data_IF_695751496412
#
_entry.id   IF_695751496412
#
_cell.length_a   1.000
_cell.length_b   1.000
_cell.length_c   1.000
_cell.angle_alpha   90.00
_cell.angle_beta   90.00
_cell.angle_gamma   90.00
#
_symmetry.space_group_name_H-M   'P 1'
#
loop_
_entity.id
_entity.type
_entity.pdbx_description
1 polymer ?
#
# COMPACT_ATOMS: atom_id res chain seq x y z
N UNK A 1 18.89 -29.04 -16.70
CA UNK A 1 18.62 -29.07 -15.88
C UNK A 1 17.51 -28.03 -15.06
N UNK A 2 16.52 -28.54 -14.11
CA UNK A 2 15.83 -27.26 -13.66
C UNK A 2 16.26 -26.07 -13.14
N UNK A 3 15.62 -25.09 -13.15
CA UNK A 3 15.91 -23.73 -12.91
C UNK A 3 14.84 -22.53 -13.20
N UNK A 4 15.01 -21.95 -12.60
CA UNK A 4 13.61 -20.52 -12.19
C UNK A 4 13.78 -19.81 -13.77
N UNK A 5 12.88 -19.45 -14.33
CA UNK A 5 13.27 -18.18 -15.24
C UNK A 5 14.28 -17.37 -15.08
N UNK A 6 14.21 -16.64 -14.14
CA UNK A 6 15.23 -15.64 -13.24
C UNK A 6 16.75 -16.05 -13.78
N UNK A 7 16.83 -17.34 -14.37
CA UNK A 7 18.06 -18.36 -14.23
C UNK A 7 18.77 -18.36 -15.41
N UNK A 8 17.64 -17.97 -16.65
CA UNK A 8 18.36 -18.43 -17.76
C UNK A 8 19.65 -18.94 -18.04
N UNK A 9 20.45 -19.65 -18.58
CA UNK A 9 21.84 -19.19 -18.89
C UNK A 9 21.84 -18.72 -20.49
N UNK A 10 22.47 -18.00 -20.48
CA UNK A 10 22.95 -17.01 -21.34
C UNK A 10 22.37 -15.68 -21.80
N UNK A 11 21.15 -15.64 -20.89
CA UNK A 11 20.28 -14.85 -20.75
C UNK A 11 20.74 -13.66 -19.95
N UNK A 12 21.04 -12.24 -20.67
CA UNK A 12 21.81 -11.26 -20.24
C UNK A 12 21.16 -10.39 -18.82
N UNK A 13 20.27 -10.40 -19.04
CA UNK A 13 18.88 -10.03 -18.04
C UNK A 13 19.23 -10.71 -16.52
N UNK A 14 19.18 -12.29 -17.11
CA UNK A 14 19.45 -13.49 -15.99
C UNK A 14 20.15 -12.69 -15.39
N UNK A 15 21.51 -12.64 -16.26
CA UNK A 15 22.76 -12.45 -15.24
C UNK A 15 23.03 -11.27 -14.56
N UNK A 16 22.69 -10.03 -15.29
CA UNK A 16 22.44 -8.98 -14.23
C UNK A 16 21.31 -8.96 -12.93
N UNK A 17 20.52 -9.46 -13.30
CA UNK A 17 19.13 -9.98 -12.09
C UNK A 17 19.94 -10.74 -10.84
N UNK A 18 21.26 -11.38 -11.42
CA UNK A 18 22.02 -12.64 -10.80
C UNK A 18 22.91 -11.64 -9.60
N UNK A 19 23.23 -10.48 -9.96
CA UNK A 19 24.96 -10.04 -9.97
C UNK A 19 24.17 -9.21 -8.96
N UNK A 20 22.76 -8.34 -9.53
CA UNK A 20 22.16 -7.50 -8.03
C UNK A 20 22.07 -8.53 -6.91
N UNK A 21 21.39 -9.28 -6.95
CA UNK A 21 21.12 -10.56 -5.44
C UNK A 21 22.54 -10.66 -5.05
N UNK A 22 23.71 -11.18 -5.87
CA UNK A 22 24.80 -10.98 -5.00
C UNK A 22 25.25 -9.80 -4.36
N UNK A 23 25.45 -8.71 -5.03
CA UNK A 23 25.53 -7.84 -4.05
C UNK A 23 24.71 -7.97 -2.94
N UNK A 24 23.24 -7.87 -3.09
CA UNK A 24 22.32 -7.92 -1.85
C UNK A 24 23.27 -9.02 -0.71
N UNK A 25 23.07 -10.27 -1.29
CA UNK A 25 23.61 -11.16 -0.22
C UNK A 25 24.86 -10.58 0.54
N UNK A 26 26.13 -10.17 -0.38
CA UNK A 26 27.68 -9.67 0.35
C UNK A 26 27.41 -8.74 1.41
N UNK A 27 26.41 -7.96 1.24
CA UNK A 27 26.37 -6.39 1.90
C UNK A 27 25.24 -7.49 3.42
N UNK A 28 24.15 -8.25 3.21
CA UNK A 28 23.41 -8.37 4.20
C UNK A 28 23.64 -9.58 4.71
N UNK A 29 24.22 -10.80 4.44
CA UNK A 29 24.20 -11.74 4.61
C UNK A 29 24.47 -11.97 6.25
N UNK A 30 25.47 -11.18 6.34
CA UNK A 30 26.10 -11.30 7.83
C UNK A 30 25.20 -11.17 8.82
N UNK A 31 23.90 -10.28 8.43
CA UNK A 31 23.19 -10.11 9.61
C UNK A 31 22.28 -11.65 10.07
N UNK A 32 22.52 -12.97 9.13
CA UNK A 32 21.89 -13.85 9.55
C UNK A 32 23.29 -14.63 11.22
N UNK A 33 23.83 -14.36 10.94
CA UNK A 33 24.59 -14.56 12.05
C UNK A 33 24.37 -13.88 13.70
N UNK A 34 24.90 -14.95 14.74
CA UNK A 34 24.29 -14.91 15.63
C UNK A 34 24.92 -13.38 16.21
N UNK A 35 25.92 -13.35 16.02
CA UNK A 35 26.98 -12.17 16.70
C UNK A 35 26.34 -10.51 16.22
N UNK A 36 25.33 -10.71 15.28
CA UNK A 36 24.81 -9.36 14.72
C UNK A 36 23.54 -9.69 15.56
N UNK A 37 22.88 -10.39 16.65
CA UNK A 37 21.61 -10.12 17.81
C UNK A 37 21.58 -8.70 18.44
N UNK A 38 22.54 -8.17 18.93
CA UNK A 38 23.07 -7.10 19.71
C UNK A 38 22.92 -5.79 18.72
N UNK A 39 23.00 -6.02 17.87
CA UNK A 39 23.40 -4.59 16.62
C UNK A 39 23.13 -3.41 16.88
N UNK A 40 23.72 -2.03 17.02
CA UNK A 40 22.85 -0.97 17.31
C UNK A 40 21.97 -0.69 15.75
N UNK A 41 21.08 -0.30 15.82
CA UNK A 41 20.54 -1.05 14.67
C UNK A 41 20.04 0.16 14.01
N UNK A 42 20.17 1.76 14.46
CA UNK A 42 19.92 2.80 14.03
C UNK A 42 21.21 3.02 13.22
N UNK A 43 22.87 3.27 14.30
CA UNK A 43 23.98 3.24 13.34
C UNK A 43 23.98 2.12 12.43
N UNK A 44 24.03 1.19 12.74
CA UNK A 44 24.23 0.20 11.32
C UNK A 44 23.40 0.74 10.11
N UNK A 45 21.78 0.61 10.09
CA UNK A 45 21.31 1.38 8.93
C UNK A 45 22.09 2.60 8.39
N UNK A 46 22.11 3.70 9.70
CA UNK A 46 22.69 4.52 8.86
C UNK A 46 23.99 4.88 7.97
N UNK A 47 25.33 3.85 8.49
CA UNK A 47 26.24 3.43 8.21
C UNK A 47 26.45 2.95 6.56
N UNK A 48 25.86 1.83 6.76
CA UNK A 48 24.78 0.87 5.45
C UNK A 48 24.70 1.55 4.13
N UNK A 49 23.43 2.64 4.69
CA UNK A 49 22.59 3.39 3.92
C UNK A 49 23.84 4.55 3.34
N UNK A 50 24.52 5.19 3.69
CA UNK A 50 25.66 5.77 3.22
C UNK A 50 26.39 5.44 2.26
N UNK A 51 27.19 4.29 2.54
CA UNK A 51 28.08 3.16 1.87
C UNK A 51 27.74 2.75 0.75
N UNK A 52 26.32 2.17 1.03
CA UNK A 52 25.30 1.50 -0.16
C UNK A 52 24.29 2.13 -1.11
N UNK A 53 23.93 3.34 -1.08
CA UNK A 53 23.21 4.56 -1.64
C UNK A 53 21.71 3.97 -1.72
N UNK A 54 21.48 3.34 -0.31
CA UNK A 54 19.84 3.15 0.09
C UNK A 54 19.24 3.98 0.95
N UNK A 55 18.25 4.13 1.13
CA UNK A 55 17.34 4.89 2.20
C UNK A 55 17.23 3.80 3.65
N UNK A 56 17.50 4.72 4.44
CA UNK A 56 17.75 3.90 5.78
C UNK A 56 16.51 2.98 6.41
N UNK A 57 15.19 3.18 5.75
CA UNK A 57 14.49 2.34 5.40
C UNK A 57 14.18 1.39 4.98
N UNK A 58 15.05 1.25 3.97
CA UNK A 58 14.89 -0.07 3.24
C UNK A 58 16.55 -0.72 3.64
N UNK A 59 17.31 -0.08 4.01
CA UNK A 59 18.16 -0.83 4.77
C UNK A 59 17.93 -1.66 6.09
N UNK A 60 17.23 -0.74 7.20
CA UNK A 60 16.43 -1.87 8.29
C UNK A 60 15.67 -3.11 7.53
N UNK A 61 15.08 -2.96 6.37
CA UNK A 61 14.23 -3.61 5.84
C UNK A 61 15.01 -5.02 5.80
N UNK A 62 16.06 -5.00 5.05
CA UNK A 62 17.22 -5.42 4.72
C UNK A 62 17.70 -6.21 5.64
N UNK A 63 18.17 -5.62 6.69
CA UNK A 63 19.11 -6.24 7.90
C UNK A 63 18.10 -7.08 8.96
N UNK A 64 17.06 -6.56 9.43
CA UNK A 64 15.50 -7.66 9.84
C UNK A 64 15.30 -8.42 8.77
N UNK A 65 15.29 -8.97 7.42
CA UNK A 65 15.08 -9.83 6.78
C UNK A 65 16.13 -10.62 6.47
N UNK A 66 17.27 -10.77 6.91
CA UNK A 66 18.41 -11.42 7.10
C UNK A 66 18.65 -12.00 8.24
N UNK A 67 18.43 -11.12 9.22
CA UNK A 67 18.36 -11.73 10.75
C UNK A 67 17.33 -12.54 10.70
N UNK A 68 16.09 -12.30 10.29
CA UNK A 68 14.65 -13.49 10.40
C UNK A 68 15.70 -14.59 9.92
N UNK A 69 16.28 -14.73 8.85
CA UNK A 69 16.82 -15.77 7.59
C UNK A 69 17.82 -16.42 8.74
N UNK A 70 18.26 -16.12 10.25
CA UNK A 70 18.95 -16.57 10.58
C UNK A 70 18.13 -18.00 11.74
N UNK A 71 17.09 -17.76 11.47
CA UNK A 71 16.10 -18.39 12.26
C UNK A 71 15.97 -19.75 11.25
N UNK A 72 16.35 -19.47 10.03
CA UNK A 72 15.77 -20.50 9.26
C UNK A 72 16.99 -21.41 7.97
N UNK A 73 17.49 -22.08 8.85
CA UNK A 73 19.20 -22.96 8.84
C UNK A 73 19.11 -23.34 7.23
N UNK A 74 17.94 -24.39 6.89
CA UNK A 74 18.08 -24.94 5.69
C UNK A 74 17.81 -23.82 4.21
N UNK A 75 17.10 -23.27 4.71
CA UNK A 75 16.86 -21.83 3.64
C UNK A 75 17.76 -21.01 3.68
N UNK A 76 18.09 -20.53 4.85
CA UNK A 76 20.09 -19.89 4.83
C UNK A 76 20.47 -20.46 4.24
N UNK A 77 21.10 -21.76 3.73
CA UNK A 77 22.21 -22.20 3.29
C UNK A 77 21.40 -22.46 1.81
N UNK A 78 20.27 -22.89 1.20
CA UNK A 78 20.09 -22.54 -0.06
C UNK A 78 20.43 -21.11 -0.84
N UNK A 79 19.91 -19.86 0.38
CA UNK A 79 20.84 -18.70 -0.27
C UNK A 79 21.86 -18.56 -0.58
N UNK A 80 22.77 -19.05 0.35
CA UNK A 80 23.88 -19.02 0.47
C UNK A 80 24.78 -19.87 -0.99
N UNK A 81 24.21 -20.76 -1.29
CA UNK A 81 24.89 -21.66 -2.46
C UNK A 81 24.13 -21.02 -3.85
N UNK A 82 22.36 -20.61 -3.62
CA UNK A 82 21.71 -19.88 -5.08
C UNK A 82 21.67 -18.43 -5.08
N UNK A 83 21.52 -17.80 -4.38
CA UNK A 83 21.26 -16.23 -4.28
C UNK A 83 20.15 -15.99 -4.83
N UNK A 84 19.11 -16.55 -4.70
CA UNK A 84 17.86 -16.41 -5.47
C UNK A 84 17.05 -15.56 -5.00
N UNK A 85 17.38 -15.31 -3.55
CA UNK A 85 15.88 -14.72 -2.89
C UNK A 85 16.36 -12.58 -2.44
N UNK A 86 15.96 -11.92 -3.42
CA UNK A 86 16.73 -10.59 -3.36
C UNK A 86 15.40 -10.03 -1.85
N UNK A 87 15.93 -8.75 -1.05
CA UNK A 87 15.46 -8.36 -0.03
C UNK A 87 14.31 -8.04 -0.12
N UNK A 88 13.47 -8.17 -0.87
CA UNK A 88 11.92 -7.80 -0.68
C UNK A 88 11.25 -9.56 -1.00
N UNK A 89 12.01 -10.63 -0.79
CA UNK A 89 11.49 -12.09 -0.59
C UNK A 89 11.75 -12.26 0.82
N UNK A 90 12.96 -11.71 0.78
CA UNK A 90 12.77 -12.01 2.10
C UNK A 90 12.31 -11.69 3.25
N UNK A 91 12.08 -10.44 3.28
CA UNK A 91 11.30 -9.59 3.98
C UNK A 91 9.91 -10.06 4.29
N UNK A 92 9.20 -10.59 2.93
CA UNK A 92 8.20 -11.19 2.93
C UNK A 92 7.96 -12.32 3.45
N UNK A 93 9.31 -13.39 3.87
CA UNK A 93 9.33 -14.36 4.45
C UNK A 93 9.32 -13.84 5.89
N UNK A 94 10.13 -13.05 6.45
CA UNK A 94 10.62 -12.38 7.74
C UNK A 94 8.80 -11.68 8.46
N UNK A 95 8.58 -10.98 7.70
CA UNK A 95 7.28 -10.75 8.42
C UNK A 95 5.90 -11.87 8.61
N UNK A 96 6.25 -12.79 7.97
CA UNK A 96 5.18 -13.73 8.04
C UNK A 96 5.83 -15.07 9.28
N UNK A 97 7.04 -14.68 9.52
CA UNK A 97 7.63 -15.75 10.43
C UNK A 97 7.39 -14.75 12.01
N UNK A 98 7.37 -13.84 11.93
CA UNK A 98 7.41 -12.53 12.99
C UNK A 98 6.35 -12.55 13.63
N UNK A 99 4.93 -13.02 12.54
CA UNK A 99 3.55 -13.15 12.69
C UNK A 99 3.52 -14.50 14.03
N UNK A 100 4.48 -15.72 14.32
CA UNK A 100 4.54 -16.47 14.69
C UNK A 100 5.36 -16.48 16.48
N UNK A 101 5.52 -15.33 16.23
CA UNK A 101 6.37 -14.72 18.14
C UNK A 101 5.46 -15.62 19.17
N UNK A 102 4.47 -16.04 19.17
CA UNK A 102 3.47 -16.18 20.65
C UNK A 102 3.33 -17.59 20.70
N UNK A 103 3.90 -18.61 19.53
CA UNK A 103 4.04 -19.94 19.28
C UNK A 103 5.16 -20.66 19.38
N UNK A 104 5.23 -21.87 20.54
CA UNK A 104 6.47 -22.79 20.41
C UNK A 104 7.29 -23.06 19.12
N UNK A 105 8.23 -22.63 19.45
CA UNK A 105 9.00 -22.27 18.02
C UNK A 105 9.41 -23.05 17.32
N UNK A 106 10.29 -24.42 17.58
CA UNK A 106 11.28 -25.10 16.49
C UNK A 106 10.77 -26.06 15.69
N UNK A 107 9.45 -26.61 16.31
CA UNK A 107 9.25 -27.38 14.83
C UNK A 107 8.22 -26.81 13.79
N UNK A 108 7.13 -25.46 14.55
CA UNK A 108 7.19 -24.99 13.47
C UNK A 108 8.21 -24.12 12.78
N UNK A 109 8.96 -23.68 12.74
CA UNK A 109 9.97 -22.92 12.39
C UNK A 109 10.38 -24.20 11.49
N UNK A 110 10.83 -25.51 11.71
CA UNK A 110 11.15 -26.69 10.63
C UNK A 110 10.53 -26.71 9.63
N UNK A 111 9.24 -27.02 9.99
CA UNK A 111 8.11 -27.31 8.95
C UNK A 111 8.00 -26.15 7.55
N UNK A 112 8.26 -24.69 8.40
CA UNK A 112 8.42 -23.87 7.54
C UNK A 112 9.86 -23.28 6.85
N UNK A 113 10.59 -23.76 7.26
CA UNK A 113 11.80 -23.87 6.34
C UNK A 113 12.03 -24.50 5.34
N UNK A 114 11.59 -25.93 5.93
CA UNK A 114 11.63 -27.19 4.61
C UNK A 114 10.43 -26.93 3.49
N UNK A 115 9.01 -26.35 4.10
CA UNK A 115 8.31 -25.41 2.93
C UNK A 115 8.80 -24.43 2.25
N UNK A 116 9.76 -23.32 2.56
CA UNK A 116 10.70 -22.47 1.76
C UNK A 116 11.49 -23.05 0.97
N UNK A 117 12.64 -24.23 1.50
CA UNK A 117 13.15 -24.85 0.67
C UNK A 117 12.91 -25.75 -0.57
N UNK A 118 11.83 -26.64 -0.26
CA UNK A 118 11.00 -26.72 -1.62
C UNK A 118 10.40 -26.04 -2.20
N UNK A 119 9.72 -24.85 -1.52
CA UNK A 119 9.42 -23.73 -3.15
C UNK A 119 9.95 -23.18 -3.79
N UNK A 120 11.56 -22.85 -3.22
CA UNK A 120 12.63 -22.44 -3.85
C UNK A 120 13.54 -23.10 -4.67
N UNK A 121 13.20 -24.14 -4.54
CA UNK A 121 13.88 -25.64 -5.67
C UNK A 121 13.17 -25.68 -6.67
N UNK A 122 13.81 -25.17 -7.71
CA UNK A 122 12.99 -25.60 -9.20
C UNK A 122 12.62 -27.01 -9.51
N UNK A 123 11.07 -27.00 -10.20
CA UNK A 123 10.73 -28.60 -9.98
C UNK A 123 11.18 -28.88 -12.07
N UNK A 124 10.71 -27.46 -12.33
CA UNK A 124 10.98 -27.86 -14.02
C UNK A 124 11.86 -26.68 -14.24
N UNK A 125 12.16 -27.09 -15.89
CA UNK A 125 12.69 -25.73 -16.28
C UNK A 125 12.21 -24.07 -17.01
N UNK A 126 12.64 -23.28 -16.74
CA UNK A 126 11.55 -21.96 -16.54
C UNK A 126 10.22 -21.68 -15.51
N UNK A 127 10.35 -22.63 -14.57
CA UNK A 127 9.82 -22.35 -13.21
C UNK A 127 9.63 -20.82 -13.42
N UNK A 128 8.20 -20.33 -12.95
CA UNK A 128 8.75 -18.62 -12.28
C UNK A 128 8.66 -18.57 -10.80
N UNK A 129 9.35 -17.94 -10.43
CA UNK A 129 10.24 -17.44 -9.13
C UNK A 129 9.37 -16.70 -8.70
N UNK A 130 8.45 -17.61 -7.17
CA UNK A 130 7.46 -16.76 -6.33
C UNK A 130 7.70 -15.37 -6.44
N UNK A 131 6.50 -14.85 -6.09
CA UNK A 131 6.77 -13.41 -5.54
C UNK A 131 6.37 -13.38 -4.46
N UNK A 132 6.94 -12.30 -3.67
CA UNK A 132 6.97 -11.91 -2.12
C UNK A 132 5.07 -12.03 -2.29
N UNK A 133 4.18 -11.72 -2.82
CA UNK A 133 2.85 -11.95 -2.49
C UNK A 133 2.35 -13.27 -2.71
N UNK A 134 3.01 -13.97 -3.58
CA UNK A 134 2.78 -15.82 -3.46
C UNK A 134 3.52 -15.86 -2.20
N UNK A 135 4.26 -15.92 -2.00
CA UNK A 135 5.24 -16.47 -0.88
C UNK A 135 4.41 -15.63 0.36
N UNK A 136 4.04 -14.64 0.94
CA UNK A 136 2.97 -14.12 1.78
C UNK A 136 1.80 -14.86 1.86
N UNK A 137 0.90 -15.53 0.59
CA UNK A 137 0.16 -16.22 0.17
C UNK A 137 0.27 -17.71 0.92
N UNK A 138 1.04 -18.36 0.40
CA UNK A 138 1.54 -19.64 0.58
C UNK A 138 1.91 -19.95 2.14
N UNK A 139 2.55 -18.68 2.55
CA UNK A 139 3.18 -19.22 3.87
C UNK A 139 1.77 -19.22 5.08
N UNK A 140 0.93 -17.98 4.99
CA UNK A 140 -0.29 -17.56 5.79
C UNK A 140 -1.21 -18.74 5.61
N UNK A 141 -1.05 -19.28 4.03
CA UNK A 141 -2.01 -20.24 4.02
C UNK A 141 -1.50 -21.85 5.22
N UNK A 142 -0.02 -22.27 5.30
CA UNK A 142 0.83 -22.85 5.70
C UNK A 142 0.18 -22.42 7.76
N UNK A 143 0.53 -21.58 7.69
CA UNK A 143 0.60 -21.10 9.06
C UNK A 143 -0.97 -21.19 9.76
N UNK A 144 -1.55 -20.54 8.95
CA UNK A 144 -3.07 -21.05 9.60
C UNK A 144 -3.91 -22.52 9.43
N UNK A 145 -3.04 -23.42 8.62
CA UNK A 145 -3.31 -25.06 9.06
C UNK A 145 -2.51 -25.11 10.45
N UNK A 146 -1.55 -24.90 10.60
CA UNK A 146 -0.64 -25.00 11.95
C UNK A 146 -1.76 -24.02 12.94
N UNK A 147 -1.77 -23.10 13.12
CA UNK A 147 -2.90 -22.22 14.03
C UNK A 147 -3.56 -21.35 13.54
N UNK A 148 -5.21 -22.15 13.96
CA UNK A 148 -6.41 -21.13 13.11
C UNK A 148 -6.92 -19.94 13.71
N UNK A 149 -6.23 -20.01 14.81
CA UNK A 149 -6.30 -18.49 15.31
C UNK A 149 -5.83 -17.25 14.68
N UNK A 150 -4.62 -17.56 13.83
CA UNK A 150 -3.72 -16.90 13.14
C UNK A 150 -4.52 -16.40 12.07
N UNK A 151 -6.00 -16.80 11.89
CA UNK A 151 -7.29 -16.42 10.59
C UNK A 151 -7.49 -15.01 10.34
N UNK A 152 -7.25 -14.63 9.58
CA UNK A 152 -7.67 -13.18 9.68
C UNK A 152 -9.21 -12.69 9.93
N UNK A 153 -9.21 -12.04 10.50
CA UNK A 153 -10.58 -11.57 11.08
C UNK A 153 -12.02 -11.53 9.88
N UNK A 154 -12.66 -12.33 10.02
CA UNK A 154 -13.56 -12.44 8.77
C UNK A 154 -14.82 -10.84 9.03
N UNK A 155 -14.75 -10.25 9.71
CA UNK A 155 -14.97 -9.09 9.75
C UNK A 155 -14.47 -7.79 9.35
N UNK A 156 -13.45 -8.17 9.37
CA UNK A 156 -12.04 -7.35 8.78
C UNK A 156 -11.89 -7.92 7.30
N UNK A 157 -11.98 -9.20 6.94
CA UNK A 157 -12.10 -9.49 5.45
C UNK A 157 -13.09 -8.94 4.99
N UNK A 158 -14.43 -9.14 5.50
CA UNK A 158 -15.40 -8.87 4.97
C UNK A 158 -15.70 -7.28 4.40
N UNK A 159 -15.36 -6.24 5.38
CA UNK A 159 -14.97 -4.84 5.36
C UNK A 159 -13.83 -4.16 4.27
N UNK A 160 -13.03 -5.66 4.73
CA UNK A 160 -11.78 -4.90 2.92
C UNK A 160 -12.38 -5.66 1.33
N UNK A 161 -13.12 -6.92 1.03
CA UNK A 161 -14.34 -7.03 0.29
C UNK A 161 -15.26 -5.94 -0.42
N UNK A 162 -15.76 -5.57 0.65
CA UNK A 162 -17.06 -4.28 0.97
C UNK A 162 -16.62 -3.30 0.32
N UNK A 163 -15.24 -2.92 0.57
CA UNK A 163 -13.95 -1.59 0.14
C UNK A 163 -13.93 -1.52 -0.98
N UNK A 164 -13.30 -2.90 -1.56
CA UNK A 164 -13.02 -3.70 -2.75
C UNK A 164 -13.90 -3.47 -3.71
N UNK A 165 -15.11 -4.12 -3.61
CA UNK A 165 -16.15 -3.97 -4.34
C UNK A 165 -16.82 -2.90 -4.29
N UNK A 166 -16.44 -1.73 -3.45
CA UNK A 166 -17.55 -0.11 -3.42
C UNK A 166 -17.23 0.31 -5.08
N UNK A 167 -18.26 0.82 -5.62
CA UNK A 167 -18.13 1.78 -6.76
C UNK A 167 -17.23 3.15 -6.65
N UNK A 168 -15.95 3.21 -7.43
CA UNK A 168 -15.46 3.88 -7.63
C UNK A 168 -16.19 5.33 -7.36
N UNK A 169 -15.50 6.29 -6.87
CA UNK A 169 -16.13 7.93 -5.99
C UNK A 169 -17.01 7.37 -4.92
N UNK A 170 -17.52 6.76 -4.20
CA UNK A 170 -18.30 6.57 -3.13
C UNK A 170 -17.06 7.71 -2.09
N UNK A 171 -17.74 8.62 -1.17
CA UNK A 171 -17.61 8.97 -0.19
C UNK A 171 -16.96 8.39 0.51
N UNK A 172 -15.78 8.74 1.62
CA UNK A 172 -15.38 7.96 2.04
C UNK A 172 -14.84 8.83 3.54
N UNK A 173 -15.37 8.72 4.51
CA UNK A 173 -14.26 9.43 5.93
C UNK A 173 -13.68 8.33 6.96
N UNK A 174 -12.69 8.80 7.08
CA UNK A 174 -11.51 8.19 7.96
C UNK A 174 -10.75 8.92 9.74
N UNK A 175 -11.33 8.85 10.26
CA UNK A 175 -10.89 9.44 10.90
C UNK A 175 -10.02 8.74 11.80
N UNK A 176 -8.57 8.85 12.27
CA UNK A 176 -7.45 8.42 12.72
C UNK A 176 -6.51 9.29 13.33
N UNK A 177 -5.14 8.22 14.34
CA UNK A 177 -4.63 8.89 15.39
C UNK A 177 -3.48 8.83 14.49
N UNK A 178 -2.58 10.43 14.83
CA UNK A 178 -1.37 10.84 13.86
C UNK A 178 -0.28 10.63 15.06
N UNK A 179 -0.30 10.67 16.68
CA UNK A 179 0.15 11.14 17.44
C UNK A 179 -0.27 10.72 18.62
N UNK A 180 0.21 10.93 19.99
CA UNK A 180 -0.19 11.78 21.13
C UNK A 180 -0.81 12.65 21.94
N UNK A 181 -1.27 13.59 20.43
CA UNK A 181 -1.69 14.60 20.77
C UNK A 181 -2.69 15.38 19.55
N UNK A 182 -2.00 14.54 18.34
CA UNK A 182 -2.67 15.28 17.33
C UNK A 182 -3.37 13.62 16.67
N UNK A 183 -4.91 14.15 15.94
CA UNK A 183 -5.37 13.35 15.33
C UNK A 183 -6.10 13.64 14.05
N UNK A 184 -6.57 13.10 13.13
CA UNK A 184 -6.63 13.24 11.45
C UNK A 184 -7.99 13.35 10.98
N UNK A 185 -8.39 13.82 9.72
CA UNK A 185 -9.54 13.32 8.97
C UNK A 185 -9.32 13.31 7.48
N UNK A 186 -9.39 11.92 7.18
CA UNK A 186 -9.70 11.93 5.43
C UNK A 186 -10.57 11.80 4.69
N UNK A 187 -11.12 12.56 4.33
CA UNK A 187 -12.37 12.46 3.20
C UNK A 187 -12.13 12.42 2.02
N UNK A 188 -12.14 11.05 1.26
CA UNK A 188 -11.86 10.88 -0.24
C UNK A 188 -13.43 10.82 -0.98
N UNK A 189 -13.85 10.58 -2.36
CA UNK A 189 -14.84 10.48 -2.76
C UNK A 189 -15.15 11.02 -3.99
N UNK A 190 -16.03 11.01 -4.97
CA UNK A 190 -16.20 11.22 -6.49
C UNK A 190 -15.53 12.90 -6.57
N UNK A 191 -14.67 13.51 -7.93
CA UNK A 191 -14.26 15.09 -7.89
C UNK A 191 -15.78 15.43 -8.11
N UNK A 192 -16.58 15.29 -8.25
CA UNK A 192 -17.51 16.64 -8.24
C UNK A 192 -18.12 16.69 -6.83
N UNK A 193 -18.22 15.92 -6.01
CA UNK A 193 -18.70 15.66 -4.32
C UNK A 193 -17.39 16.30 -3.98
N UNK A 194 -16.05 16.04 -3.76
CA UNK A 194 -15.20 16.85 -3.08
C UNK A 194 -14.79 18.35 -3.27
N UNK A 195 -14.70 18.79 -4.89
CA UNK A 195 -15.13 20.06 -5.03
C UNK A 195 -16.12 20.80 -4.49
N UNK A 196 -17.53 20.10 -4.05
CA UNK A 196 -18.63 20.68 -4.21
C UNK A 196 -18.18 21.07 -2.72
N UNK A 197 -17.98 20.33 -1.85
CA UNK A 197 -17.47 20.52 -0.42
C UNK A 197 -16.13 21.43 -0.35
N UNK A 198 -15.51 21.93 -1.03
CA UNK A 198 -14.44 22.31 -0.86
C UNK A 198 -14.82 24.03 -0.95
N UNK A 199 -15.68 24.22 -2.73
CA UNK A 199 -16.82 25.60 -2.91
C UNK A 199 -17.29 26.09 -1.67
N UNK A 200 -18.50 24.73 -0.79
CA UNK A 200 -19.30 24.55 -0.02
C UNK A 200 -18.29 25.90 1.51
N UNK A 201 -17.11 25.28 1.55
CA UNK A 201 -16.06 25.25 3.01
C UNK A 201 -15.87 26.73 2.51
N UNK A 202 -15.22 27.12 1.29
CA UNK A 202 -14.65 28.67 1.12
C UNK A 202 -15.87 29.75 1.13
N UNK A 203 -17.06 29.72 0.59
CA UNK A 203 -18.40 30.21 1.10
C UNK A 203 -18.59 30.51 2.26
N UNK A 204 -18.55 29.78 3.39
CA UNK A 204 -18.57 29.59 4.75
C UNK A 204 -17.45 30.46 5.06
N UNK A 205 -16.53 30.22 4.84
CA UNK A 205 -15.26 30.80 5.52
C UNK A 205 -15.69 32.12 5.00
N UNK A 206 -15.52 32.48 3.94
CA UNK A 206 -16.00 33.97 2.90
C UNK A 206 -17.16 34.78 4.07
N UNK A 207 -18.15 33.90 4.06
CA UNK A 207 -19.17 34.61 4.78
C UNK A 207 -19.00 34.90 6.36
N UNK A 208 -18.73 33.40 7.07
CA UNK A 208 -18.15 34.15 8.31
C UNK A 208 -16.73 34.84 8.59
N UNK A 209 -16.09 35.23 7.86
CA UNK A 209 -14.70 35.66 8.27
C UNK A 209 -13.84 34.77 9.10
N UNK A 210 -14.29 33.32 8.51
CA UNK A 210 -13.02 32.09 9.44
C UNK A 210 -12.20 32.00 8.25
N UNK A 211 -10.86 31.45 8.39
CA UNK A 211 -10.08 30.76 7.90
C UNK A 211 -11.26 29.19 7.43
N UNK A 212 -10.27 28.57 6.43
CA UNK A 212 -10.60 27.27 5.59
C UNK A 212 -10.70 26.11 7.05
N UNK A 213 -9.99 25.98 7.81
CA UNK A 213 -10.13 25.33 8.61
C UNK A 213 -10.71 25.68 9.37
N UNK A 214 -10.96 26.93 10.17
CA UNK A 214 -12.40 27.16 11.52
C UNK A 214 -13.46 26.55 10.66
N UNK A 215 -13.81 26.90 9.47
CA UNK A 215 -15.14 27.17 8.73
C UNK A 215 -15.00 25.19 8.76
N UNK A 216 -14.63 24.30 8.32
CA UNK A 216 -14.45 23.09 8.21
C UNK A 216 -15.09 22.29 9.78
N UNK A 217 -14.05 22.61 10.74
CA UNK A 217 -14.46 22.63 12.12
C UNK A 217 -15.72 22.79 12.40
N UNK A 218 -16.34 24.29 11.89
CA UNK A 218 -17.72 24.77 12.49
C UNK A 218 -19.06 23.94 11.99
N UNK A 219 -18.58 23.54 10.55
CA UNK A 219 -19.47 22.86 9.67
C UNK A 219 -19.67 21.33 10.45
N UNK A 220 -18.20 20.38 11.24
CA UNK A 220 -18.75 19.01 11.75
C UNK A 220 -19.21 19.20 12.60
N UNK A 221 -18.68 20.41 13.90
CA UNK A 221 -19.03 20.02 14.90
C UNK A 221 -20.50 21.08 15.11
N UNK A 222 -21.40 21.30 14.27
CA UNK A 222 -22.63 21.53 14.20
C UNK A 222 -22.77 23.09 14.65
N UNK A 223 -21.58 23.96 15.11
CA UNK A 223 -21.41 25.08 15.34
C UNK A 223 -21.99 26.44 14.30
N UNK A 224 -21.73 26.12 12.69
CA UNK A 224 -22.52 26.38 11.72
C UNK A 224 -23.36 25.49 10.92
N UNK A 225 -24.75 25.88 10.93
CA UNK A 225 -25.65 25.26 9.82
C UNK A 225 -26.32 26.39 8.86
N UNK A 226 -25.46 26.54 8.19
CA UNK A 226 -25.94 27.40 6.88
C UNK A 226 -26.20 26.50 5.97
N UNK A 227 -27.27 27.39 4.92
CA UNK A 227 -27.80 26.75 3.90
C UNK A 227 -27.34 27.68 2.77
N UNK A 228 -25.88 27.76 2.23
CA UNK A 228 -25.32 28.76 1.84
C UNK A 228 -24.99 27.70 0.79
N UNK A 229 -25.30 28.94 -0.69
CA UNK A 229 -25.67 28.58 -1.85
C UNK A 229 -23.76 28.63 -2.66
N UNK A 230 -23.70 27.88 -3.82
CA UNK A 230 -22.47 26.81 -4.31
C UNK A 230 -22.56 27.46 -5.53
N UNK A 231 -21.83 28.33 -6.33
CA UNK A 231 -21.36 27.89 -7.60
C UNK A 231 -19.79 26.77 -8.11
N UNK A 232 -20.39 25.95 -8.88
CA UNK A 232 -19.13 24.91 -9.35
C UNK A 232 -19.57 25.44 -10.85
N UNK A 233 -18.08 25.88 -10.84
CA UNK A 233 -17.79 25.98 -12.72
C UNK A 233 -17.23 24.25 -12.94
N UNK A 234 -17.61 23.99 -14.27
CA UNK A 234 -17.22 22.83 -15.03
C UNK A 234 -17.09 23.00 -16.28
N UNK A 235 -16.26 22.57 -17.15
CA UNK A 235 -16.13 22.20 -18.37
C UNK A 235 -16.16 20.83 -18.92
N UNK A 236 -17.16 20.88 -20.28
CA UNK A 236 -17.39 19.78 -20.80
C UNK A 236 -16.44 20.26 -22.17
N UNK A 237 -16.07 18.76 -22.55
CA UNK A 237 -15.59 18.59 -23.86
C UNK A 237 -16.35 19.16 -25.75
N UNK A 238 -16.16 19.35 -26.39
CA UNK A 238 -17.16 20.17 -27.50
C UNK A 238 -17.48 18.56 -28.31
N UNK A 239 -16.53 17.87 -28.26
CA UNK A 239 -16.76 15.96 -28.91
C UNK A 239 -17.18 15.23 -28.00
N UNK A 240 -17.19 15.17 -27.13
CA UNK A 240 -18.00 14.42 -26.16
C UNK A 240 -18.19 14.93 -25.05
N UNK A 241 -19.71 15.09 -24.34
CA UNK A 241 -20.09 15.30 -23.53
C UNK A 241 -20.54 14.42 -22.53
N UNK A 242 -19.70 13.48 -22.40
CA UNK A 242 -19.97 12.24 -21.25
C UNK A 242 -19.20 12.40 -19.57
N UNK A 243 -18.39 13.48 -19.93
CA UNK A 243 -17.37 13.70 -18.74
C UNK A 243 -17.28 15.26 -18.39
N UNK A 244 -16.84 15.93 -17.26
CA UNK A 244 -16.91 17.24 -17.06
C UNK A 244 -15.73 17.72 -16.34
N UNK A 245 -14.81 18.18 -16.42
CA UNK A 245 -13.41 18.80 -15.85
C UNK A 245 -14.10 19.86 -14.86
N UNK A 246 -13.44 19.65 -13.80
CA UNK A 246 -13.71 20.39 -12.47
C UNK A 246 -12.44 20.96 -12.52
N UNK A 247 -11.70 22.26 -12.12
CA UNK A 247 -10.59 23.09 -11.65
C UNK A 247 -10.17 22.38 -10.42
N UNK A 248 -8.69 22.27 -10.50
CA UNK A 248 -7.99 21.69 -8.94
C UNK A 248 -8.40 20.12 -8.72
N UNK A 249 -9.14 19.33 -9.31
CA UNK A 249 -9.73 18.25 -8.84
C UNK A 249 -9.80 17.15 -10.33
N UNK A 250 -9.63 17.46 -11.42
CA UNK A 250 -9.58 16.73 -12.88
C UNK A 250 -11.13 16.54 -13.73
N UNK A 251 -10.95 15.13 -14.49
CA UNK A 251 -12.16 14.90 -14.74
C UNK A 251 -13.05 14.19 -14.31
N UNK A 252 -14.31 14.03 -14.31
CA UNK A 252 -15.04 13.31 -13.69
C UNK A 252 -15.58 11.78 -14.10
N UNK A 253 -15.51 10.77 -13.63
CA UNK A 253 -15.87 9.68 -14.10
C UNK A 253 -17.40 9.53 -14.44
N UNK A 254 -18.10 8.15 -14.76
CA UNK A 254 -19.31 7.99 -14.85
C UNK A 254 -20.43 8.33 -14.32
N UNK A 255 -19.72 8.28 -12.82
CA UNK A 255 -20.64 8.03 -11.37
C UNK A 255 -20.41 9.49 -11.02
N UNK A 256 -19.70 9.88 -10.88
CA UNK A 256 -19.38 11.59 -11.26
C UNK A 256 -20.14 12.12 -12.02
N UNK A 257 -20.25 12.33 -13.40
CA UNK A 257 -21.30 12.59 -14.44
C UNK A 257 -22.53 12.72 -13.80
N UNK A 258 -22.85 11.73 -13.97
CA UNK A 258 -24.13 10.97 -13.36
C UNK A 258 -24.47 11.98 -12.17
N UNK A 259 -23.60 11.62 -11.29
CA UNK A 259 -24.21 12.66 -9.91
C UNK A 259 -24.39 14.28 -9.99
N UNK A 260 -23.13 15.00 -11.17
CA UNK A 260 -23.50 16.04 -11.69
C UNK A 260 -24.56 16.73 -12.15
N UNK A 261 -25.16 15.69 -13.05
CA UNK A 261 -25.94 15.73 -14.04
C UNK A 261 -27.70 15.76 -12.87
N UNK A 262 -27.66 14.91 -12.22
CA UNK A 262 -28.60 14.66 -11.38
C UNK A 262 -28.98 15.81 -10.28
N UNK A 263 -27.64 17.07 -9.98
CA UNK A 263 -28.03 17.80 -9.16
C UNK A 263 -27.88 19.36 -10.14
N UNK A 264 -27.59 19.22 -11.46
CA UNK A 264 -28.17 19.79 -12.70
C UNK A 264 -29.39 20.07 -13.00
N UNK A 265 -30.47 18.60 -12.81
CA UNK A 265 -31.49 18.25 -13.23
C UNK A 265 -32.52 18.91 -12.14
N UNK A 266 -32.10 18.93 -10.80
CA UNK A 266 -32.83 19.08 -9.81
C UNK A 266 -33.29 20.61 -9.89
N UNK A 267 -32.42 21.56 -10.74
CA UNK A 267 -32.48 22.95 -10.40
C UNK A 267 -32.47 23.64 -11.68
N UNK A 268 -33.75 23.76 -12.33
CA UNK A 268 -33.77 24.49 -13.83
C UNK A 268 -33.86 25.83 -13.93
N UNK A 269 -34.14 26.12 -12.83
CA UNK A 269 -34.36 27.69 -12.64
C UNK A 269 -34.34 28.07 -10.77
N UNK A 270 -33.10 28.43 -10.80
CA UNK A 270 -33.81 29.03 -9.19
C UNK A 270 -32.58 28.24 -7.73
N UNK A 271 -31.73 27.29 -7.85
CA UNK A 271 -31.05 26.62 -7.59
C UNK A 271 -29.71 26.44 -7.56
N UNK A 272 -28.70 26.20 -7.28
CA UNK A 272 -27.07 25.87 -7.30
C UNK A 272 -26.98 26.30 -9.14
N UNK A 273 -26.55 27.16 -9.38
CA UNK A 273 -26.10 27.83 -10.88
C UNK A 273 -24.75 26.95 -11.41
N UNK A 274 -24.68 26.37 -12.15
CA UNK A 274 -23.50 25.55 -12.77
C UNK A 274 -23.32 26.62 -14.15
N UNK A 275 -22.11 26.66 -14.52
CA UNK A 275 -21.39 27.62 -15.65
C UNK A 275 -20.56 26.63 -16.70
N UNK A 276 -21.40 26.33 -17.05
CA UNK A 276 -20.55 25.08 -18.21
C UNK A 276 -19.98 26.27 -19.44
N UNK A 277 -18.77 26.11 -19.73
CA UNK A 277 -18.01 26.95 -20.64
C UNK A 277 -17.28 25.75 -21.39
N UNK A 278 -17.11 25.28 -22.73
CA UNK A 278 -16.64 24.76 -23.69
C UNK A 278 -15.40 24.80 -24.10
N UNK A 279 -13.68 24.17 -23.59
CA UNK A 279 -12.95 24.45 -23.69
C UNK A 279 -12.49 23.92 -25.38
N UNK A 280 -11.78 24.84 -25.84
CA UNK A 280 -11.38 25.30 -27.49
C UNK A 280 -10.37 23.96 -27.67
#
# INVERSE_FOLDING_TARGET
MSYFATEREGDELCAAGQRARDVEYEVFARYAEAEFAELDLELECRRVGEAFGRSKAWVEQAILAYYRLGELPALKALQAETRRLDVVRLDAIGETVDRLHNLPREEVLEELDAFLVEMFTPKKAGQILPSAMAIRRRLNELVRKIDASLAPDPKKTKQRKDEKDRPLGACETTFYGLNDLEAGLSITGNVGVIASMERYVDRVAKEGKLTQSEAVQAILTGQLCTNTKIVLHVFAQKTDPSSYFIPNFGWTDADGTAWLESLMEESPEGVRSFVCEALI
#
